data_IF_022999339846
#
_entry.id   IF_022999339846
#
_cell.length_a   1.000
_cell.length_b   1.000
_cell.length_c   1.000
_cell.angle_alpha   90.00
_cell.angle_beta   90.00
_cell.angle_gamma   90.00
#
_symmetry.space_group_name_H-M   'P 1'
#
loop_
_entity.id
_entity.type
_entity.pdbx_description
1 polymer ?
#
# COMPACT_ATOMS: atom_id res chain seq x y z
N UNK A 1 3.62 12.78 1.99
CA UNK A 1 3.65 11.23 1.59
C UNK A 1 2.69 10.65 2.45
N UNK A 2 3.27 9.96 3.90
CA UNK A 2 2.16 9.09 4.27
C UNK A 2 1.06 9.76 5.00
N UNK A 3 0.84 10.83 5.50
CA UNK A 3 -0.18 11.73 5.78
C UNK A 3 -0.97 11.48 4.53
N UNK A 4 -0.88 11.90 3.34
CA UNK A 4 -2.21 11.50 2.01
C UNK A 4 -2.26 10.33 1.83
N UNK A 5 -1.15 9.33 2.18
CA UNK A 5 -1.35 8.02 1.94
C UNK A 5 -2.32 7.62 2.93
N UNK A 6 -2.15 8.01 4.13
CA UNK A 6 -3.01 7.33 5.39
C UNK A 6 -3.76 8.06 5.22
N UNK A 7 -4.41 9.33 5.03
CA UNK A 7 -5.66 9.87 4.33
C UNK A 7 -6.54 9.26 3.12
N UNK A 8 -5.86 9.01 2.20
CA UNK A 8 -6.88 7.92 1.27
C UNK A 8 -7.06 6.45 1.77
N UNK A 9 -5.94 5.88 2.06
CA UNK A 9 -6.03 4.46 2.59
C UNK A 9 -6.85 4.17 3.83
N UNK A 10 -7.11 5.07 4.80
CA UNK A 10 -7.36 4.76 6.20
C UNK A 10 -8.55 6.05 6.57
N UNK A 11 -8.52 7.00 6.23
CA UNK A 11 -9.79 8.21 6.74
C UNK A 11 -10.92 8.14 5.70
N UNK A 12 -10.49 7.48 4.46
CA UNK A 12 -11.78 7.18 3.27
C UNK A 12 -12.44 6.18 3.32
N UNK A 13 -13.33 5.52 2.36
CA UNK A 13 -13.45 3.46 2.56
C UNK A 13 -12.36 2.89 2.96
N UNK A 14 -11.80 2.35 3.97
CA UNK A 14 -10.42 1.60 4.47
C UNK A 14 -11.10 -0.02 3.57
N UNK A 15 -12.14 0.04 3.22
CA UNK A 15 -12.80 -0.85 2.31
C UNK A 15 -12.63 -1.12 0.58
N UNK A 16 -11.55 -1.15 0.12
CA UNK A 16 -12.02 -0.79 -1.39
C UNK A 16 -12.06 -2.42 -2.35
N UNK A 17 -13.28 -2.59 -2.98
CA UNK A 17 -14.25 -3.38 -3.57
C UNK A 17 -13.23 -3.66 -4.92
N UNK A 18 -12.23 -4.40 -5.17
CA UNK A 18 -10.72 -4.09 -6.41
C UNK A 18 -11.28 -6.09 -7.03
N UNK A 19 -12.01 -5.67 -8.49
CA UNK A 19 -12.48 -7.12 -9.01
C UNK A 19 -13.05 -8.14 -8.27
N UNK A 20 -14.17 -7.78 -7.24
CA UNK A 20 -15.14 -8.12 -6.50
C UNK A 20 -14.13 -9.32 -5.12
N UNK A 21 -12.56 -8.68 -4.95
CA UNK A 21 -12.35 -9.02 -3.89
C UNK A 21 -11.99 -7.85 -2.98
N UNK A 22 -12.43 -7.80 -1.82
CA UNK A 22 -12.87 -6.56 -0.72
C UNK A 22 -11.32 -7.05 -0.34
N UNK A 23 -10.75 -5.57 -0.12
CA UNK A 23 -9.09 -5.90 1.26
C UNK A 23 -9.80 -4.62 2.16
N UNK A 24 -9.44 -4.79 3.40
CA UNK A 24 -9.22 -3.78 4.26
C UNK A 24 -8.11 -3.49 4.56
N UNK A 25 -8.12 -2.64 4.51
CA UNK A 25 -6.65 -1.36 4.69
C UNK A 25 -6.77 -1.85 6.81
N UNK A 26 -5.31 -2.29 7.18
CA UNK A 26 -5.13 -1.71 8.72
C UNK A 26 -4.04 -0.95 9.09
N UNK A 27 -3.14 -0.90 8.54
CA UNK A 27 -2.14 0.12 8.89
C UNK A 27 -1.44 0.77 7.15
N UNK A 28 -1.48 2.13 7.32
CA UNK A 28 -0.43 2.37 6.49
C UNK A 28 1.20 3.14 7.50
N UNK A 29 2.40 2.80 7.30
CA UNK A 29 3.39 3.81 8.29
C UNK A 29 4.35 4.06 7.08
N UNK A 30 5.60 5.04 7.68
CA UNK A 30 6.86 5.19 7.27
C UNK A 30 7.16 4.71 7.70
N UNK A 31 8.35 4.06 7.38
CA UNK A 31 10.00 3.38 8.21
C UNK A 31 11.11 4.41 7.91
N UNK A 32 11.86 4.24 8.84
CA UNK A 32 13.05 5.22 8.42
C UNK A 32 12.94 6.48 8.23
N UNK A 33 12.29 7.48 8.41
CA UNK A 33 11.73 8.74 8.14
C UNK A 33 12.89 9.89 9.04
N UNK A 34 13.24 10.20 8.24
CA UNK A 34 14.43 11.03 8.83
C UNK A 34 16.57 10.53 8.13
N UNK A 35 16.05 9.26 7.32
CA UNK A 35 17.22 8.70 6.94
C UNK A 35 17.83 8.71 5.48
N UNK A 36 17.28 9.37 4.90
CA UNK A 36 17.32 9.49 3.20
C UNK A 36 16.79 8.08 2.63
N UNK A 37 16.63 6.95 3.75
CA UNK A 37 15.82 5.89 2.93
C UNK A 37 14.94 5.30 3.75
N UNK A 38 13.20 5.82 3.58
CA UNK A 38 12.70 5.81 4.42
C UNK A 38 11.96 4.39 3.55
N UNK A 39 10.72 3.86 3.73
CA UNK A 39 9.81 2.48 3.25
C UNK A 39 8.27 2.98 3.27
N UNK A 40 7.46 2.95 2.85
CA UNK A 40 6.03 2.81 3.11
C UNK A 40 5.50 1.37 3.30
N UNK A 41 5.07 1.29 4.39
CA UNK A 41 4.48 0.26 4.89
C UNK A 41 3.17 -0.10 5.24
N UNK A 42 2.62 -1.13 4.55
CA UNK A 42 0.96 -1.17 4.03
C UNK A 42 0.56 -2.43 4.36
N UNK A 43 -0.34 -2.38 5.58
CA UNK A 43 -0.65 -3.32 5.96
C UNK A 43 -2.21 -3.77 5.40
N UNK A 44 -2.79 -4.87 5.28
CA UNK A 44 -4.39 -5.27 4.73
C UNK A 44 -4.44 -6.84 4.93
N UNK A 45 -5.79 -6.62 5.24
CA UNK A 45 -6.30 -8.02 4.85
C UNK A 45 -7.15 -8.06 3.66
N UNK A 46 -7.24 -9.36 2.94
CA UNK A 46 -7.99 -9.87 2.12
C UNK A 46 -9.90 -10.28 2.69
N UNK A 47 -10.68 -10.20 2.50
CA UNK A 47 -12.12 -10.15 3.20
C UNK A 47 -12.01 -11.87 2.71
N UNK A 48 -11.78 -12.79 1.57
CA UNK A 48 -11.81 -14.07 1.84
C UNK A 48 -10.97 -14.92 2.57
N UNK A 49 -10.13 -14.10 2.93
CA UNK A 49 -9.09 -15.03 4.34
C UNK A 49 -8.86 -13.39 5.75
N UNK A 50 -9.66 -13.50 6.20
CA UNK A 50 -9.73 -12.35 7.23
C UNK A 50 -8.56 -12.43 8.80
N UNK A 51 -8.37 -14.06 9.02
CA UNK A 51 -7.08 -13.90 9.64
C UNK A 51 -6.35 -14.19 9.02
N UNK A 52 -5.49 -13.79 7.74
CA UNK A 52 -4.11 -13.54 7.23
C UNK A 52 -4.19 -12.00 7.45
N UNK A 53 -3.22 -11.76 7.61
CA UNK A 53 -2.15 -10.08 7.62
C UNK A 53 -1.16 -10.10 5.98
N UNK A 54 -1.92 -9.29 5.83
CA UNK A 54 -0.95 -9.14 4.38
C UNK A 54 -0.05 -7.47 4.21
N UNK A 55 1.44 -7.83 4.16
CA UNK A 55 2.17 -6.45 4.45
C UNK A 55 2.87 -6.02 3.08
N UNK A 56 3.18 -5.31 2.02
CA UNK A 56 3.80 -4.40 1.43
C UNK A 56 4.62 -3.89 1.78
N UNK A 57 5.79 -3.49 1.13
CA UNK A 57 6.99 -2.45 1.70
C UNK A 57 7.60 -1.91 0.59
N UNK A 58 7.25 -1.33 0.23
CA UNK A 58 8.02 0.13 -0.79
C UNK A 58 8.94 1.23 -0.62
N UNK A 59 10.43 1.76 -1.32
CA UNK A 59 10.69 2.55 -0.86
C UNK A 59 10.33 3.94 -1.12
N UNK A 60 10.20 4.53 0.01
CA UNK A 60 9.95 6.28 0.28
C UNK A 60 10.74 7.12 -0.90
N UNK A 61 11.55 6.30 -1.48
CA UNK A 61 11.96 7.44 -2.69
C UNK A 61 11.24 7.87 -3.62
N UNK A 62 11.08 8.98 -3.68
CA UNK A 62 9.68 9.47 -4.63
C UNK A 62 10.35 9.16 -6.08
N UNK A 63 9.57 9.22 -7.34
CA UNK A 63 9.92 8.74 -8.60
C UNK A 63 11.37 9.34 -9.42
N UNK A 64 11.97 8.44 -9.57
CA UNK A 64 13.50 8.69 -10.24
C UNK A 64 13.31 9.86 -11.37
N UNK A 65 12.53 10.27 -11.75
CA UNK A 65 11.96 11.82 -12.69
C UNK A 65 11.17 12.49 -12.13
N UNK A 66 11.53 14.12 -12.24
CA UNK A 66 10.54 14.65 -11.62
C UNK A 66 9.36 14.69 -12.30
N UNK A 67 8.22 14.36 -11.18
CA UNK A 67 6.57 14.42 -11.66
C UNK A 67 6.70 16.15 -12.81
N UNK A 68 6.27 15.70 -14.02
CA UNK A 68 5.98 16.62 -14.60
C UNK A 68 4.44 17.57 -14.39
N UNK A 69 3.82 17.17 -13.42
CA UNK A 69 2.87 18.55 -13.21
C UNK A 69 3.50 19.35 -11.77
N UNK A 70 3.58 20.59 -12.34
CA UNK A 70 4.03 21.18 -11.40
C UNK A 70 3.01 22.06 -9.97
N UNK A 71 1.29 21.55 -10.28
CA UNK A 71 0.57 21.35 -8.90
C UNK A 71 0.26 20.30 -8.58
N UNK A 72 0.78 19.35 -8.88
CA UNK A 72 1.11 18.05 -7.92
C UNK A 72 2.36 17.83 -6.83
N UNK A 73 2.25 17.86 -5.94
CA UNK A 73 3.37 17.47 -4.42
C UNK A 73 3.98 16.12 -4.93
N UNK A 74 5.13 15.79 -5.47
CA UNK A 74 5.56 14.76 -5.51
C UNK A 74 5.53 13.78 -5.04
N UNK A 75 5.61 13.91 -3.35
CA UNK A 75 5.05 13.12 -2.29
C UNK A 75 3.37 12.35 -2.38
N UNK A 76 2.54 13.20 -3.45
CA UNK A 76 1.03 12.88 -3.51
C UNK A 76 1.20 11.67 -4.79
N UNK A 77 1.95 12.22 -5.77
CA UNK A 77 2.20 11.54 -7.02
C UNK A 77 2.94 10.59 -6.51
N UNK A 78 3.87 10.11 -5.57
CA UNK A 78 4.27 8.91 -5.10
C UNK A 78 3.15 7.72 -4.83
N UNK A 79 2.19 8.74 -4.18
CA UNK A 79 1.13 8.14 -3.34
C UNK A 79 0.45 6.89 -4.23
N UNK A 80 0.15 7.89 -5.22
CA UNK A 80 -0.57 7.10 -6.27
C UNK A 80 -0.27 6.30 -6.78
N UNK A 81 1.41 6.14 -7.46
CA UNK A 81 2.31 4.69 -7.78
C UNK A 81 2.27 3.74 -6.50
N UNK A 82 2.20 3.98 -5.86
CA UNK A 82 2.51 3.22 -4.31
C UNK A 82 0.65 2.39 -4.52
N UNK A 83 -0.27 3.23 -5.03
CA UNK A 83 -1.87 2.98 -4.95
C UNK A 83 -1.97 2.05 -5.87
N UNK A 84 -1.28 2.23 -7.00
CA UNK A 84 -1.29 1.38 -8.32
C UNK A 84 -0.48 0.59 -8.44
N UNK A 85 0.49 0.02 -8.38
CA UNK A 85 1.16 -1.00 -8.21
C UNK A 85 0.86 -2.01 -7.24
N UNK A 86 0.24 -1.33 -5.95
CA UNK A 86 -0.84 -2.32 -5.01
C UNK A 86 -2.05 -2.98 -5.68
N UNK A 87 -2.73 -2.16 -6.50
CA UNK A 87 -4.08 -2.45 -7.00
C UNK A 87 -3.68 -3.50 -8.05
N UNK A 88 -2.26 -3.15 -9.35
CA UNK A 88 -1.92 -4.31 -10.21
C UNK A 88 -1.41 -5.55 -9.60
N UNK A 89 -0.78 -5.45 -8.29
CA UNK A 89 0.08 -6.86 -7.66
C UNK A 89 -1.58 -7.66 -7.17
N UNK A 90 -2.67 -6.82 -6.59
CA UNK A 90 -3.69 -7.66 -6.29
C UNK A 90 -4.46 -8.06 -7.91
N UNK A 91 -4.33 -7.67 -8.85
CA UNK A 91 -4.72 -8.01 -10.52
C UNK A 91 -4.58 -9.38 -10.38
N UNK A 92 -3.00 -9.25 -10.35
CA UNK A 92 -1.95 -10.76 -11.33
C UNK A 92 -2.00 -11.49 -10.16
N UNK A 93 -2.51 -12.85 -10.86
CA UNK A 93 -2.57 -14.32 -10.79
C UNK A 93 -0.91 -14.53 -10.15
N UNK A 94 -0.52 -15.06 -9.35
CA UNK A 94 -1.40 -15.47 -7.93
C UNK A 94 -1.28 -14.42 -6.90
N UNK A 95 -2.16 -13.42 -7.18
CA UNK A 95 -2.63 -12.11 -6.25
C UNK A 95 -1.84 -11.86 -4.61
N UNK A 96 -2.33 -13.14 -4.33
CA UNK A 96 -1.71 -13.22 -2.92
C UNK A 96 -1.49 -14.39 -2.56
N UNK A 97 -0.17 -14.80 -1.78
CA UNK A 97 0.41 -16.31 -1.36
C UNK A 97 -0.89 -16.88 -0.86
N UNK A 98 -0.84 -18.37 -1.51
CA UNK A 98 -2.18 -19.13 -1.10
C UNK A 98 -2.21 -19.64 0.48
N UNK A 99 -1.33 -19.63 0.99
CA UNK A 99 -1.02 -19.98 2.40
C UNK A 99 -0.17 -18.70 3.36
N UNK A 100 -0.84 -18.24 4.98
CA UNK A 100 -0.58 -17.48 5.73
C UNK A 100 -0.38 -18.12 7.02
N UNK A 101 0.61 -17.48 7.68
CA UNK A 101 0.98 -17.69 9.21
C UNK A 101 -0.49 -16.97 10.22
N UNK A 102 -1.01 -17.00 10.70
CA UNK A 102 -2.04 -16.50 11.61
C UNK A 102 -1.62 -15.79 12.85
N UNK A 103 -1.47 -14.63 12.38
CA UNK A 103 -0.67 -13.60 13.50
C UNK A 103 0.51 -13.12 13.30
N UNK A 104 1.13 -13.30 11.84
CA UNK A 104 2.47 -13.16 11.38
C UNK A 104 1.50 -12.09 9.95
N UNK A 105 2.59 -11.38 9.60
CA UNK A 105 2.64 -11.01 8.48
C UNK A 105 2.86 -11.75 7.15
N UNK A 106 2.35 -11.65 6.43
CA UNK A 106 2.79 -12.69 5.21
C UNK A 106 2.83 -11.05 4.24
N UNK A 107 3.96 -10.77 3.81
CA UNK A 107 4.90 -9.87 3.23
C UNK A 107 4.58 -10.70 1.29
N UNK A 108 4.06 -9.53 0.81
CA UNK A 108 3.76 -9.77 -0.51
C UNK A 108 4.49 -8.68 -1.44
#
# INVERSE_FOLDING_TARGET
MVRHLRRTLLEGDPQVNHLGRPVRFEEVRLEGAGSGAGSVVILFRAFDRPGCLFGRREDAVGPHEPWRDPQRDASEGWADMVWISLMEDLETPPALPKGCEPGATTWV
#
